data_IF_443876306769
#
_entry.id   IF_443876306769
#
_cell.length_a   1.000
_cell.length_b   1.000
_cell.length_c   1.000
_cell.angle_alpha   90.00
_cell.angle_beta   90.00
_cell.angle_gamma   90.00
#
_symmetry.space_group_name_H-M   'P 1'
#
loop_
_entity.id
_entity.type
_entity.pdbx_description
1 polymer ?
#
# COMPACT_ATOMS: atom_id res chain seq x y z
N UNK A 1 -18.14 47.13 6.75
CA UNK A 1 -17.74 47.49 5.26
C UNK A 1 -16.61 46.67 4.86
N UNK A 2 -15.61 46.04 5.85
CA UNK A 2 -14.60 45.68 5.67
C UNK A 2 -14.59 44.41 4.11
N UNK A 3 -15.35 43.25 4.72
CA UNK A 3 -15.87 42.56 3.46
C UNK A 3 -16.16 42.64 2.15
N UNK A 4 -16.33 43.90 1.47
CA UNK A 4 -16.71 43.89 0.41
C UNK A 4 -15.33 45.16 -0.26
N UNK A 5 -14.69 45.55 0.59
CA UNK A 5 -13.07 45.63 0.43
C UNK A 5 -12.55 44.88 -0.27
N UNK A 6 -12.30 43.21 0.66
CA UNK A 6 -11.19 42.36 -0.18
C UNK A 6 -12.14 41.69 -0.93
N UNK A 7 -13.10 41.81 -1.43
CA UNK A 7 -13.73 41.15 -2.60
C UNK A 7 -13.29 42.12 -3.57
N UNK A 8 -13.82 43.47 -3.56
CA UNK A 8 -13.39 44.24 -4.49
C UNK A 8 -12.02 43.99 -5.13
N UNK A 9 -11.21 43.90 -3.82
CA UNK A 9 -9.73 44.12 -4.24
C UNK A 9 -9.24 42.48 -4.81
N UNK A 10 -9.80 41.49 -4.62
CA UNK A 10 -9.78 39.98 -5.44
C UNK A 10 -10.47 40.29 -6.46
N UNK A 11 -11.52 40.73 -6.76
CA UNK A 11 -11.81 40.44 -8.08
C UNK A 11 -10.86 41.51 -9.51
N UNK A 12 -10.06 42.73 -8.88
CA UNK A 12 -9.33 43.65 -9.63
C UNK A 12 -8.07 42.57 -10.06
N UNK A 13 -7.66 42.30 -8.57
CA UNK A 13 -6.66 41.41 -8.93
C UNK A 13 -6.72 39.91 -9.85
N UNK A 14 -7.85 39.35 -9.62
CA UNK A 14 -8.26 38.39 -11.10
C UNK A 14 -8.32 38.65 -12.31
N UNK A 15 -8.56 39.81 -11.88
CA UNK A 15 -8.94 40.80 -13.50
C UNK A 15 -7.25 41.38 -14.42
N UNK A 16 -6.69 41.92 -13.48
CA UNK A 16 -4.99 42.22 -13.55
C UNK A 16 -4.64 40.61 -14.03
N UNK A 17 -4.64 39.85 -13.57
CA UNK A 17 -4.06 38.54 -13.84
C UNK A 17 -4.31 37.74 -14.80
N UNK A 18 -5.88 37.79 -14.71
CA UNK A 18 -5.89 37.37 -17.16
C UNK A 18 -5.93 38.61 -17.54
N UNK A 19 -5.83 39.35 -17.68
CA UNK A 19 -5.14 40.83 -18.37
C UNK A 19 -3.07 40.22 -18.81
N UNK A 20 -2.68 39.91 -17.92
CA UNK A 20 -1.47 39.89 -17.80
C UNK A 20 -1.16 38.35 -18.27
N UNK A 21 -2.04 37.48 -18.49
CA UNK A 21 -1.79 36.40 -18.86
C UNK A 21 -1.83 36.43 -20.19
N UNK A 22 -3.30 37.50 -20.61
CA UNK A 22 -3.53 37.03 -22.12
C UNK A 22 -2.45 38.47 -22.81
N UNK A 23 -1.48 38.81 -22.18
CA UNK A 23 -0.93 39.28 -22.86
C UNK A 23 0.13 38.92 -22.92
N UNK A 24 0.75 37.84 -22.04
CA UNK A 24 1.91 36.29 -22.20
C UNK A 24 1.62 35.60 -23.29
N UNK A 25 0.20 35.66 -23.31
CA UNK A 25 0.09 34.76 -24.90
C UNK A 25 -0.01 35.66 -26.15
N UNK A 26 -0.03 36.89 -26.44
CA UNK A 26 -0.13 37.32 -27.32
C UNK A 26 1.54 37.43 -27.50
N UNK A 27 2.32 37.90 -26.34
CA UNK A 27 4.10 38.12 -26.80
C UNK A 27 4.07 36.64 -27.54
N UNK A 28 3.87 35.47 -26.51
CA UNK A 28 4.30 34.50 -26.68
C UNK A 28 3.91 33.78 -28.61
N UNK A 29 2.50 33.78 -28.83
CA UNK A 29 2.38 33.94 -30.29
C UNK A 29 3.35 34.72 -31.54
N UNK A 30 3.80 36.20 -31.08
CA UNK A 30 4.29 37.07 -31.58
C UNK A 30 5.61 36.13 -31.27
N UNK A 31 6.61 36.16 -30.62
CA UNK A 31 7.91 35.59 -30.60
C UNK A 31 8.25 34.09 -31.10
N UNK A 32 6.87 33.05 -31.49
CA UNK A 32 6.39 32.21 -31.89
C UNK A 32 6.94 32.18 -33.49
N UNK A 33 6.23 33.07 -33.94
CA UNK A 33 6.17 33.52 -35.49
C UNK A 33 7.52 34.46 -35.36
N UNK A 34 8.23 34.67 -34.71
CA UNK A 34 9.69 35.06 -35.31
C UNK A 34 10.68 34.08 -35.30
N UNK A 35 10.89 33.39 -34.56
CA UNK A 35 11.77 31.94 -34.10
C UNK A 35 10.96 30.50 -34.73
N UNK A 36 9.59 30.41 -35.34
CA UNK A 36 9.37 29.87 -36.32
C UNK A 36 9.23 28.09 -35.62
N UNK A 37 9.11 27.89 -33.84
CA UNK A 37 9.01 27.00 -33.14
C UNK A 37 8.65 27.62 -32.10
N UNK A 38 7.71 26.55 -31.20
CA UNK A 38 7.05 26.88 -30.12
C UNK A 38 8.42 27.50 -28.39
N UNK A 39 7.50 28.67 -28.07
CA UNK A 39 8.54 28.63 -27.14
C UNK A 39 8.57 28.57 -25.83
N UNK A 40 9.74 27.95 -25.38
CA UNK A 40 9.71 26.50 -24.12
C UNK A 40 9.30 27.87 -22.65
N UNK A 41 8.28 27.44 -21.84
CA UNK A 41 7.92 27.96 -20.44
C UNK A 41 9.36 27.35 -19.82
N UNK A 42 10.50 28.33 -19.58
CA UNK A 42 11.82 27.97 -18.39
C UNK A 42 10.91 27.31 -17.35
N UNK A 43 10.20 27.19 -16.37
CA UNK A 43 9.38 26.62 -15.67
C UNK A 43 9.10 24.91 -15.77
N UNK A 44 8.49 24.76 -17.27
CA UNK A 44 8.08 23.86 -17.68
C UNK A 44 8.78 22.82 -17.83
N UNK A 45 9.69 22.40 -18.55
CA UNK A 45 10.95 21.67 -18.35
C UNK A 45 11.90 21.02 -17.63
N UNK A 46 11.67 21.84 -16.39
CA UNK A 46 12.25 21.07 -15.30
C UNK A 46 11.38 20.34 -14.39
N UNK A 47 10.24 21.08 -14.14
CA UNK A 47 9.44 20.45 -13.16
C UNK A 47 9.16 19.31 -13.74
N UNK A 48 8.63 19.16 -15.06
CA UNK A 48 8.26 17.95 -16.11
C UNK A 48 9.00 16.83 -15.67
N UNK A 49 10.57 17.22 -15.19
CA UNK A 49 12.04 16.71 -15.27
C UNK A 49 11.79 15.83 -13.91
N UNK A 50 11.66 16.59 -12.94
CA UNK A 50 11.81 16.35 -11.57
C UNK A 50 10.70 15.57 -11.08
N UNK A 51 9.11 15.90 -11.47
CA UNK A 51 7.85 15.04 -11.18
C UNK A 51 7.94 13.80 -12.12
N UNK A 52 8.47 13.72 -13.29
CA UNK A 52 8.93 12.09 -13.98
C UNK A 52 10.29 11.39 -13.10
N UNK A 53 11.31 12.04 -12.93
CA UNK A 53 12.37 11.41 -11.78
C UNK A 53 11.27 10.71 -10.39
N UNK A 54 10.59 11.79 -9.91
CA UNK A 54 10.12 11.26 -8.95
C UNK A 54 8.69 10.50 -8.73
N UNK A 55 8.33 10.25 -9.93
CA UNK A 55 7.32 9.23 -10.38
C UNK A 55 7.86 7.89 -10.58
N UNK A 56 9.12 8.15 -11.48
CA UNK A 56 10.01 6.69 -11.76
C UNK A 56 10.53 5.82 -10.47
N UNK A 57 11.18 6.88 -9.17
CA UNK A 57 11.24 6.51 -7.94
C UNK A 57 10.41 5.66 -7.23
N UNK A 58 9.21 6.25 -7.49
CA UNK A 58 8.18 5.87 -6.49
C UNK A 58 7.53 4.59 -7.18
N UNK A 59 7.33 4.33 -8.39
CA UNK A 59 7.26 3.22 -9.25
C UNK A 59 8.51 2.01 -9.50
N UNK A 60 9.74 2.31 -8.86
CA UNK A 60 10.59 1.90 -8.29
C UNK A 60 10.75 1.24 -7.23
N UNK A 61 10.48 2.33 -6.33
CA UNK A 61 10.21 1.59 -4.65
C UNK A 61 8.63 0.48 -4.92
N UNK A 62 7.55 0.99 -5.37
CA UNK A 62 6.65 -0.14 -5.39
C UNK A 62 6.76 -1.31 -6.16
N UNK A 63 7.41 -1.54 -6.97
CA UNK A 63 7.81 -2.77 -7.77
C UNK A 63 8.99 -3.78 -6.58
N UNK A 64 9.98 -2.71 -6.39
CA UNK A 64 10.73 -3.43 -4.93
C UNK A 64 10.02 -3.60 -3.73
N UNK A 65 8.92 -3.42 -3.24
CA UNK A 65 7.83 -3.25 -2.39
C UNK A 65 7.10 -4.96 -3.08
N UNK A 66 6.83 -4.80 -4.09
CA UNK A 66 6.12 -6.49 -4.75
C UNK A 66 7.24 -7.54 -4.53
N UNK A 67 8.30 -7.56 -4.67
CA UNK A 67 9.58 -8.15 -4.90
C UNK A 67 9.75 -8.94 -3.42
N UNK A 68 9.06 -8.88 -2.61
CA UNK A 68 8.70 -9.62 -0.58
C UNK A 68 8.98 -11.20 -1.12
N UNK A 69 9.66 -11.16 -0.82
CA UNK A 69 10.22 -13.04 -0.56
C UNK A 69 8.65 -13.37 0.04
N UNK A 70 8.00 -14.33 -0.85
CA UNK A 70 7.09 -15.24 -0.04
C UNK A 70 6.68 -15.26 1.28
N UNK A 71 5.93 -15.00 2.20
CA UNK A 71 5.85 -15.09 3.49
C UNK A 71 5.65 -16.67 3.67
N UNK A 72 5.10 -17.44 2.66
CA UNK A 72 5.00 -19.05 2.59
C UNK A 72 5.26 -19.57 1.32
N UNK A 73 6.44 -20.61 1.16
CA UNK A 73 7.02 -21.40 0.38
C UNK A 73 5.93 -22.46 -0.53
N UNK A 74 4.61 -22.43 0.62
CA UNK A 74 3.83 -23.85 -0.28
C UNK A 74 2.99 -23.09 -1.70
N UNK A 75 3.04 -24.42 -2.61
CA UNK A 75 2.57 -23.92 -3.87
C UNK A 75 1.19 -24.25 -3.82
N UNK A 76 0.60 -23.35 -3.53
CA UNK A 76 -1.34 -23.01 -3.40
C UNK A 76 -1.66 -23.00 -4.21
N UNK A 77 -1.45 -23.34 -5.64
CA UNK A 77 -1.78 -23.11 -6.62
C UNK A 77 -2.54 -24.76 -6.82
N UNK A 78 -1.86 -25.25 -6.73
CA UNK A 78 -2.11 -27.01 -6.53
C UNK A 78 -2.80 -27.52 -5.66
N UNK A 79 -3.48 -26.72 -4.65
CA UNK A 79 -4.47 -26.47 -3.34
C UNK A 79 -6.06 -27.33 -4.06
N UNK A 80 -6.94 -27.47 -3.70
CA UNK A 80 -8.05 -28.06 -4.34
C UNK A 80 -9.21 -26.52 -3.56
N UNK A 81 -8.24 -25.83 -2.76
CA UNK A 81 -8.82 -24.94 -2.75
C UNK A 81 -8.52 -23.64 -3.14
N UNK A 82 -8.14 -23.58 -3.89
CA UNK A 82 -7.18 -22.79 -4.65
C UNK A 82 -7.79 -21.23 -4.99
N UNK A 83 -9.02 -21.44 -5.70
CA UNK A 83 -9.90 -21.21 -6.41
C UNK A 83 -10.94 -20.11 -5.42
N UNK A 84 -10.67 -20.41 -3.97
CA UNK A 84 -11.45 -20.07 -3.14
C UNK A 84 -10.92 -18.76 -2.96
N UNK A 85 -11.90 -17.30 -2.59
CA UNK A 85 -11.02 -16.11 -2.15
C UNK A 85 -10.78 -15.81 -0.91
N UNK A 86 -9.57 -15.29 -0.44
CA UNK A 86 -9.24 -15.06 0.73
C UNK A 86 -10.29 -15.19 1.50
N UNK A 87 -11.36 -14.08 1.65
CA UNK A 87 -12.32 -13.70 2.60
C UNK A 87 -13.35 -15.49 2.77
N UNK A 88 -13.22 -15.86 1.69
CA UNK A 88 -14.18 -17.41 2.06
C UNK A 88 -13.19 -18.91 2.80
N UNK A 89 -11.85 -18.69 2.65
CA UNK A 89 -11.01 -19.08 3.20
C UNK A 89 -10.75 -18.70 4.67
N UNK A 90 -10.55 -17.52 4.48
CA UNK A 90 -10.62 -16.68 6.10
C UNK A 90 -12.23 -17.40 7.38
N UNK A 91 -12.82 -17.51 6.44
CA UNK A 91 -14.90 -18.04 6.89
C UNK A 91 -14.25 -19.77 6.92
N UNK A 92 -13.85 -20.76 6.00
CA UNK A 92 -13.94 -22.10 6.27
C UNK A 92 -12.59 -22.63 7.20
N UNK A 93 -11.42 -21.61 7.27
CA UNK A 93 -10.79 -21.83 8.69
C UNK A 93 -11.24 -21.39 9.82
N UNK A 94 -12.14 -20.50 10.20
CA UNK A 94 -12.54 -20.24 11.12
C UNK A 94 -13.51 -21.22 11.63
N UNK A 95 -14.60 -21.75 10.83
CA UNK A 95 -15.86 -22.39 10.79
C UNK A 95 -15.37 -24.09 11.39
N UNK A 96 -13.78 -23.98 10.76
CA UNK A 96 -13.13 -25.59 11.37
C UNK A 96 -11.96 -25.20 12.49
N UNK A 97 -12.45 -24.05 13.07
CA UNK A 97 -11.55 -23.67 14.58
C UNK A 97 -9.72 -23.29 14.66
N UNK A 98 -9.53 -23.25 12.78
CA UNK A 98 -8.38 -22.69 12.82
C UNK A 98 -8.58 -20.67 12.95
N UNK A 99 -7.99 -19.77 13.26
CA UNK A 99 -7.90 -18.40 12.83
C UNK A 99 -8.13 -17.98 11.67
N UNK A 100 -8.92 -17.60 11.32
CA UNK A 100 -9.06 -17.26 9.74
C UNK A 100 -8.18 -16.27 9.25
N UNK A 101 -7.03 -15.93 9.44
CA UNK A 101 -6.18 -14.58 9.37
C UNK A 101 -4.46 -15.61 8.85
N UNK A 102 -4.03 -14.80 7.93
CA UNK A 102 -2.90 -14.89 7.73
C UNK A 102 -2.70 -15.30 5.95
N UNK A 103 -1.13 -14.99 5.27
CA UNK A 103 -1.29 -15.32 4.11
C UNK A 103 -2.15 -16.29 3.66
N UNK A 104 -3.04 -16.51 2.11
CA UNK A 104 -3.61 -17.06 1.51
C UNK A 104 -2.95 -18.64 1.85
N UNK A 105 -1.67 -18.56 1.11
CA UNK A 105 -0.87 -19.48 0.86
C UNK A 105 -0.80 -20.38 2.52
N UNK A 106 0.04 -19.61 3.43
CA UNK A 106 -0.79 -20.67 4.38
C UNK A 106 -2.14 -21.04 5.08
N UNK A 107 -3.39 -20.35 5.46
CA UNK A 107 -4.72 -20.85 5.27
C UNK A 107 -4.86 -22.23 4.08
N UNK A 108 -4.51 -22.20 3.19
CA UNK A 108 -4.15 -23.28 2.00
C UNK A 108 -3.59 -24.60 2.57
N UNK A 109 -2.37 -24.41 3.21
CA UNK A 109 -1.57 -25.35 3.46
C UNK A 109 -2.05 -26.02 4.71
N UNK A 110 -2.56 -25.53 5.89
CA UNK A 110 -3.50 -25.83 6.46
C UNK A 110 -4.62 -26.30 6.11
N UNK A 111 -5.46 -26.32 5.32
CA UNK A 111 -6.90 -26.54 4.85
C UNK A 111 -6.50 -28.23 4.40
N UNK A 112 -5.38 -28.31 3.69
CA UNK A 112 -4.92 -29.79 2.86
C UNK A 112 -4.02 -30.47 4.06
N UNK A 113 -3.40 -30.02 4.86
CA UNK A 113 -2.42 -31.07 6.05
C UNK A 113 -3.20 -30.80 6.98
N UNK A 114 -4.17 -30.40 7.94
CA UNK A 114 -4.17 -29.85 9.01
C UNK A 114 -2.89 -29.20 9.93
N UNK A 115 -2.14 -29.15 9.72
CA UNK A 115 -1.20 -28.75 10.31
C UNK A 115 -0.60 -26.79 10.12
N UNK A 116 -0.79 -26.70 11.14
CA UNK A 116 -0.59 -25.00 11.11
C UNK A 116 1.13 -24.66 11.03
N UNK A 117 1.45 -23.96 10.04
CA UNK A 117 3.08 -23.61 10.57
C UNK A 117 3.25 -21.94 10.62
N UNK A 118 3.19 -21.96 11.75
CA UNK A 118 3.40 -20.01 12.45
C UNK A 118 4.38 -19.23 11.65
N UNK A 119 5.79 -20.16 11.12
CA UNK A 119 6.69 -19.57 10.30
C UNK A 119 5.89 -18.75 8.93
N UNK A 120 5.10 -19.46 8.20
CA UNK A 120 4.22 -19.29 7.25
C UNK A 120 2.93 -18.07 7.50
N UNK A 121 3.06 -17.85 8.72
CA UNK A 121 1.94 -16.51 9.28
C UNK A 121 2.65 -15.29 9.18
N UNK A 122 2.05 -14.23 8.73
CA UNK A 122 2.44 -12.72 8.75
C UNK A 122 2.15 -12.28 10.26
N UNK A 123 2.65 -11.00 10.83
CA UNK A 123 2.94 -10.85 12.08
C UNK A 123 1.26 -10.53 12.80
N UNK A 124 0.67 -9.85 11.48
CA UNK A 124 -0.78 -9.67 11.79
C UNK A 124 -1.57 -10.84 12.38
N UNK A 125 -0.90 -12.17 11.42
CA UNK A 125 -2.29 -13.06 11.33
C UNK A 125 -1.46 -13.79 13.15
N UNK A 126 -0.48 -13.82 13.79
CA UNK A 126 0.42 -14.10 14.82
C UNK A 126 -0.22 -13.21 15.64
N UNK A 127 -0.09 -11.88 15.85
CA UNK A 127 -0.66 -11.37 17.26
C UNK A 127 -1.75 -11.16 17.00
N UNK A 128 -2.94 -11.41 16.09
CA UNK A 128 -4.24 -11.50 16.62
C UNK A 128 -4.41 -12.91 16.96
N UNK A 129 -4.30 -14.06 16.68
CA UNK A 129 -4.16 -15.30 17.15
C UNK A 129 -3.58 -15.29 18.86
N UNK A 130 -2.35 -15.08 19.43
CA UNK A 130 -1.72 -14.54 20.22
C UNK A 130 -3.15 -13.88 21.68
N UNK A 131 -3.65 -12.60 20.64
CA UNK A 131 -4.77 -12.24 21.30
C UNK A 131 -6.02 -12.84 21.35
N UNK A 132 -6.85 -13.91 20.79
CA UNK A 132 -7.67 -14.55 20.74
C UNK A 132 -6.96 -15.80 22.03
N UNK A 133 -6.17 -16.38 21.86
CA UNK A 133 -5.41 -17.16 22.70
C UNK A 133 -5.27 -16.85 24.71
N UNK A 134 -5.23 -15.44 24.86
CA UNK A 134 -4.99 -15.14 25.72
C UNK A 134 -3.38 -14.64 25.82
N UNK A 135 -2.42 -15.10 25.09
CA UNK A 135 -0.79 -14.92 25.03
C UNK A 135 -0.40 -13.74 25.22
N UNK A 136 0.10 -13.12 26.25
CA UNK A 136 1.17 -11.80 26.13
C UNK A 136 2.08 -11.53 25.61
N UNK A 137 1.60 -10.75 24.48
CA UNK A 137 2.46 -10.32 23.57
C UNK A 137 2.93 -8.12 23.55
N UNK A 138 4.24 -8.12 23.29
CA UNK A 138 4.43 -6.53 23.36
C UNK A 138 4.84 -6.61 22.07
N UNK A 139 4.42 -5.36 21.94
CA UNK A 139 4.25 -4.45 20.20
C UNK A 139 5.77 -4.52 19.56
N UNK A 140 6.49 -4.52 20.57
CA UNK A 140 8.38 -4.89 20.27
C UNK A 140 8.59 -6.44 19.77
N UNK A 141 8.05 -7.56 20.45
CA UNK A 141 8.15 -8.91 19.84
C UNK A 141 8.55 -8.93 18.47
N UNK A 142 9.49 -9.38 18.34
CA UNK A 142 10.23 -10.15 16.88
C UNK A 142 9.00 -11.50 16.71
N UNK A 143 8.87 -11.59 14.95
CA UNK A 143 8.03 -12.78 14.76
C UNK A 143 8.61 -13.94 14.87
N UNK A 144 9.89 -14.44 15.17
CA UNK A 144 10.38 -15.55 15.55
C UNK A 144 10.13 -15.82 16.83
N UNK A 145 10.15 -14.99 18.19
CA UNK A 145 9.64 -14.91 19.40
C UNK A 145 7.96 -14.94 19.44
N UNK A 146 7.08 -14.59 18.86
CA UNK A 146 5.72 -15.19 18.63
C UNK A 146 5.71 -16.37 18.51
N UNK A 147 6.53 -16.37 17.08
CA UNK A 147 5.99 -18.13 16.52
C UNK A 147 6.91 -19.38 17.57
N UNK A 148 7.47 -18.79 18.37
CA UNK A 148 8.21 -19.73 19.65
C UNK A 148 7.46 -20.17 20.66
N UNK A 149 6.74 -18.92 21.05
CA UNK A 149 6.04 -18.70 22.47
C UNK A 149 4.14 -19.75 22.08
N UNK A 150 4.21 -19.41 21.12
CA UNK A 150 2.88 -20.42 19.79
C UNK A 150 3.39 -22.13 19.82
N UNK A 151 4.26 -22.00 19.30
CA UNK A 151 4.92 -23.46 19.37
C UNK A 151 4.87 -24.46 20.39
N UNK A 152 5.38 -23.35 21.71
CA UNK A 152 5.41 -23.91 22.88
C UNK A 152 3.76 -24.12 23.58
N UNK A 153 2.96 -23.13 23.46
CA UNK A 153 1.27 -23.16 23.33
C UNK A 153 0.48 -24.28 23.21
N UNK A 154 0.95 -24.83 22.24
CA UNK A 154 0.33 -25.55 21.33
C UNK A 154 0.71 -26.83 21.68
N UNK A 155 1.91 -27.12 21.89
CA UNK A 155 2.58 -28.31 22.90
C UNK A 155 2.11 -28.79 24.53
N UNK A 156 1.86 -27.64 24.97
CA UNK A 156 1.71 -27.58 26.07
C UNK A 156 -0.31 -28.34 26.08
N UNK A 157 -0.92 -28.06 25.16
CA UNK A 157 -2.27 -28.24 25.31
C UNK A 157 -2.52 -29.42 24.49
N UNK A 158 -1.62 -30.34 24.06
CA UNK A 158 -1.52 -31.72 23.03
C UNK A 158 -0.85 -32.63 24.48
N UNK A 159 -0.28 -32.21 25.43
CA UNK A 159 0.56 -32.35 26.45
C UNK A 159 -0.29 -33.09 28.27
N UNK A 160 -1.89 -32.50 28.03
CA UNK A 160 -3.02 -32.41 28.75
C UNK A 160 -4.12 -33.24 28.37
#
# INVERSE_FOLDING_TARGET
>A
MAKRLFSHEKNDLTKNLKFRKKQMQENEVEMESYIGHAVERIGDSRERRENNEDARIQQKMWASRQKAVPVCDYNWKDSHWADRTERQLSEICSRRGMPGYGPKAAMLKWLDTGNIDYQDMDMGGLTRICGERGIVYKESDKKAELVRRRTEADEAEDSG
#
